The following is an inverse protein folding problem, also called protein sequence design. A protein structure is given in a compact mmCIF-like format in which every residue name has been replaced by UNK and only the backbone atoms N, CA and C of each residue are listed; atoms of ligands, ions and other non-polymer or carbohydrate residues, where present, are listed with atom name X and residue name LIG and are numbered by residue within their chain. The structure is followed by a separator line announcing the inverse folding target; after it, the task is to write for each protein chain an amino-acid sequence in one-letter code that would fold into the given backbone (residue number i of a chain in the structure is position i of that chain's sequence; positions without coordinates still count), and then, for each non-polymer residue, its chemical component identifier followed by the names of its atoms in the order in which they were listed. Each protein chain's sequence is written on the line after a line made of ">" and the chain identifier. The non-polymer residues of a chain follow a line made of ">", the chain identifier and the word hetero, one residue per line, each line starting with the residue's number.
data_IF_628510761645
#
_entry.id   IF_628510761645
#
_cell.length_a   1.000
_cell.length_b   1.000
_cell.length_c   1.000
_cell.angle_alpha   90.00
_cell.angle_beta   90.00
_cell.angle_gamma   90.00
#
_symmetry.space_group_name_H-M   'P 1'
#
loop_
_entity.id
_entity.type
_entity.pdbx_description
1 polymer ?
#
# COMPACT_ATOMS: atom_id res chain seq x y z
N UNK A 1 -18.59 24.05 26.27
CA UNK A 1 -18.78 25.07 25.10
C UNK A 1 -18.39 24.67 23.89
N UNK A 2 -18.66 23.46 22.97
CA UNK A 2 -18.33 22.49 22.40
C UNK A 2 -19.18 22.46 20.76
N UNK A 3 -18.52 24.08 19.99
CA UNK A 3 -19.45 23.94 19.16
C UNK A 3 -18.29 23.77 17.59
N UNK A 4 -18.66 22.83 17.32
CA UNK A 4 -17.66 22.28 16.12
C UNK A 4 -18.32 21.12 15.32
N UNK A 5 -19.50 21.33 15.29
CA UNK A 5 -20.72 20.02 14.71
C UNK A 5 -21.37 20.72 13.50
N UNK A 6 -21.06 22.01 12.99
CA UNK A 6 -21.54 22.56 12.02
C UNK A 6 -20.28 23.45 10.94
N UNK A 7 -20.17 21.84 10.38
CA UNK A 7 -19.63 21.48 9.06
C UNK A 7 -20.85 20.95 7.68
N UNK A 8 -21.78 21.61 7.47
CA UNK A 8 -22.70 20.98 6.44
C UNK A 8 -22.25 20.51 4.82
N UNK A 9 -21.58 19.95 4.91
CA UNK A 9 -21.01 18.88 3.68
C UNK A 9 -20.71 17.41 4.23
N UNK A 10 -21.92 16.84 3.46
CA UNK A 10 -21.81 15.35 3.89
C UNK A 10 -22.64 14.95 4.63
N UNK A 11 -24.13 14.92 4.79
CA UNK A 11 -24.53 13.98 5.43
C UNK A 11 -25.17 12.82 4.32
N UNK A 12 -24.73 11.58 4.68
CA UNK A 12 -25.20 10.95 3.83
C UNK A 12 -26.43 10.53 3.58
N UNK A 13 -26.47 10.30 2.40
CA UNK A 13 -27.84 10.10 2.26
C UNK A 13 -28.52 8.85 2.61
N UNK A 14 -29.73 8.61 2.47
CA UNK A 14 -30.66 7.51 3.04
C UNK A 14 -30.63 6.15 2.40
N UNK A 15 -30.89 6.25 1.31
CA UNK A 15 -29.29 5.17 0.62
C UNK A 15 -28.57 4.58 1.21
N UNK A 16 -27.44 5.20 1.32
CA UNK A 16 -26.13 5.04 2.04
C UNK A 16 -26.42 4.07 3.36
N UNK A 17 -27.28 4.74 3.97
CA UNK A 17 -27.65 4.31 5.22
C UNK A 17 -28.17 2.72 5.34
N UNK A 18 -28.98 2.60 4.18
CA UNK A 18 -29.63 0.92 4.28
C UNK A 18 -28.62 0.45 3.46
N UNK A 19 -28.40 0.66 2.77
CA UNK A 19 -26.64 -0.51 2.26
C UNK A 19 -26.03 -1.08 3.00
N UNK A 20 -25.56 0.41 3.74
CA UNK A 20 -24.57 -0.18 5.37
C UNK A 20 -25.29 -1.15 6.29
N UNK A 21 -26.81 -0.87 6.49
CA UNK A 21 -27.26 -1.46 7.76
C UNK A 21 -27.54 -2.62 6.72
N UNK A 22 -27.98 -3.34 5.60
CA UNK A 22 -27.94 -4.53 4.85
C UNK A 22 -26.20 -5.91 4.83
N UNK A 23 -25.32 -4.39 4.22
CA UNK A 23 -23.99 -5.18 4.69
C UNK A 23 -24.11 -5.85 6.11
N UNK A 24 -24.17 -4.64 7.51
CA UNK A 24 -24.09 -5.39 8.44
C UNK A 24 -24.57 -6.43 8.86
N UNK A 25 -26.09 -6.45 8.76
CA UNK A 25 -27.02 -7.57 8.56
C UNK A 25 -26.76 -8.73 8.07
N UNK A 26 -25.99 -8.74 6.70
CA UNK A 26 -25.54 -9.90 5.74
C UNK A 26 -23.78 -10.18 6.65
N UNK A 27 -23.03 -9.42 7.43
CA UNK A 27 -22.05 -10.15 7.93
C UNK A 27 -22.67 -10.70 9.74
N UNK A 28 -23.38 -10.20 10.02
CA UNK A 28 -24.47 -10.91 11.51
C UNK A 28 -24.59 -12.14 11.50
N UNK A 29 -25.73 -12.31 10.25
CA UNK A 29 -26.49 -13.39 9.84
C UNK A 29 -25.61 -14.49 9.44
N UNK A 30 -24.52 -14.06 7.89
CA UNK A 30 -23.84 -14.97 7.52
C UNK A 30 -22.96 -15.35 7.24
N UNK A 31 -22.08 -14.59 8.18
CA UNK A 31 -20.50 -14.74 8.89
C UNK A 31 -20.86 -16.03 10.29
N UNK A 32 -19.67 -16.91 10.18
CA UNK A 32 -19.83 -17.42 11.13
C UNK A 32 -17.91 -18.91 11.35
N UNK A 33 -17.47 -18.05 12.51
CA UNK A 33 -16.38 -18.49 13.36
C UNK A 33 -16.78 -20.18 13.94
N UNK A 34 -16.10 -20.99 13.00
CA UNK A 34 -16.01 -22.59 13.34
C UNK A 34 -15.19 -22.72 14.81
N UNK A 35 -15.07 -23.85 15.24
CA UNK A 35 -14.73 -24.57 16.37
C UNK A 35 -13.22 -24.36 15.83
N UNK A 36 -13.04 -25.11 14.31
CA UNK A 36 -11.55 -25.52 13.79
C UNK A 36 -10.50 -24.16 12.89
N UNK A 37 -11.18 -22.71 13.57
CA UNK A 37 -10.54 -21.76 13.27
C UNK A 37 -10.99 -21.13 12.21
N UNK A 38 -11.87 -22.02 11.15
CA UNK A 38 -12.09 -21.63 9.96
C UNK A 38 -13.24 -20.54 10.09
N UNK A 39 -13.76 -19.33 8.38
CA UNK A 39 -14.47 -18.43 8.84
C UNK A 39 -15.47 -19.02 7.60
N UNK A 40 -16.70 -19.38 7.59
CA UNK A 40 -17.49 -19.50 7.03
C UNK A 40 -18.51 -18.40 6.81
N UNK A 41 -19.01 -18.23 5.45
CA UNK A 41 -19.84 -17.36 4.88
C UNK A 41 -21.22 -18.02 3.85
N UNK A 42 -22.35 -18.34 4.11
CA UNK A 42 -23.60 -18.61 3.44
C UNK A 42 -23.22 -18.90 1.72
N UNK A 43 -22.81 -17.54 1.21
CA UNK A 43 -22.30 -17.32 -0.41
C UNK A 43 -21.24 -17.34 -0.71
N UNK A 44 -20.26 -17.44 0.35
CA UNK A 44 -18.91 -18.13 0.12
C UNK A 44 -18.38 -19.17 0.61
N UNK A 45 -17.03 -19.93 -0.68
CA UNK A 45 -16.78 -20.90 -0.15
C UNK A 45 -15.70 -20.49 1.74
N UNK A 46 -15.83 -21.22 2.45
CA UNK A 46 -15.05 -21.37 3.80
C UNK A 46 -13.48 -20.87 3.51
N UNK A 47 -13.13 -20.24 4.39
CA UNK A 47 -11.85 -19.98 4.19
C UNK A 47 -11.05 -21.00 5.64
N UNK A 48 -10.78 -21.86 5.22
CA UNK A 48 -10.36 -22.92 5.48
C UNK A 48 -8.75 -23.05 5.97
N UNK A 49 -8.83 -23.65 7.11
CA UNK A 49 -7.06 -24.06 7.43
C UNK A 49 -6.14 -25.52 7.24
N UNK A 50 -5.34 -25.92 7.25
CA UNK A 50 -4.99 -27.17 6.71
C UNK A 50 -4.93 -28.19 8.51
N UNK A 51 -6.03 -28.94 8.28
CA UNK A 51 -5.50 -30.06 9.49
C UNK A 51 -4.79 -30.10 10.38
N UNK A 52 -3.46 -30.18 10.07
CA UNK A 52 -2.45 -29.82 10.80
C UNK A 52 -2.43 -28.60 11.00
N UNK A 53 -2.33 -27.54 11.14
CA UNK A 53 -2.64 -26.28 11.42
C UNK A 53 -3.39 -26.47 12.29
N UNK A 54 -4.77 -26.57 12.47
CA UNK A 54 -6.01 -26.81 13.67
C UNK A 54 -5.29 -27.30 14.46
N UNK A 55 -4.98 -28.33 14.29
CA UNK A 55 -4.06 -29.23 15.59
C UNK A 55 -3.32 -28.24 16.33
N UNK A 56 -2.18 -27.65 15.48
CA UNK A 56 -0.89 -26.97 16.55
C UNK A 56 -2.08 -25.59 17.08
N UNK A 57 -3.01 -25.12 16.76
CA UNK A 57 -3.37 -24.02 17.38
C UNK A 57 -4.26 -23.97 18.56
N UNK A 58 -4.94 -25.61 18.60
CA UNK A 58 -5.54 -25.97 19.90
C UNK A 58 -4.81 -26.40 20.68
N UNK A 59 -3.62 -26.33 20.56
CA UNK A 59 -2.76 -26.50 21.41
C UNK A 59 -2.36 -25.30 22.01
N UNK A 60 -2.23 -24.23 21.23
CA UNK A 60 -1.81 -22.92 22.04
C UNK A 60 -2.34 -22.05 22.74
N UNK A 61 -1.92 -21.18 23.89
CA UNK A 61 -2.54 -20.79 24.37
C UNK A 61 -3.80 -19.39 24.26
N UNK A 62 -4.91 -19.87 24.75
CA UNK A 62 -6.22 -19.08 24.67
C UNK A 62 -5.70 -17.57 23.92
N UNK A 63 -4.99 -16.87 24.07
CA UNK A 63 -4.37 -15.48 23.44
C UNK A 63 -4.27 -15.27 22.15
N UNK A 64 -3.50 -16.24 22.15
CA UNK A 64 -2.94 -16.67 20.82
C UNK A 64 -4.15 -17.08 19.72
N UNK A 65 -4.51 -18.32 20.47
CA UNK A 65 -6.32 -18.69 19.41
C UNK A 65 -6.76 -17.59 19.05
N UNK A 66 -7.13 -16.36 19.95
CA UNK A 66 -8.04 -15.43 19.63
C UNK A 66 -7.56 -14.65 18.95
N UNK A 67 -6.08 -13.75 19.16
CA UNK A 67 -5.56 -13.21 18.06
C UNK A 67 -5.48 -13.95 16.46
N UNK A 68 -5.40 -15.09 16.51
CA UNK A 68 -5.38 -15.81 15.36
C UNK A 68 -6.64 -15.48 14.33
N UNK A 69 -7.81 -15.83 15.44
CA UNK A 69 -9.10 -16.16 14.62
C UNK A 69 -9.29 -14.07 14.70
N UNK A 70 -9.10 -13.35 15.21
CA UNK A 70 -9.32 -11.77 14.74
C UNK A 70 -8.71 -11.73 13.80
N UNK A 71 -7.41 -11.84 13.52
CA UNK A 71 -6.93 -11.20 12.27
C UNK A 71 -6.97 -11.99 10.90
N UNK A 72 -7.91 -13.56 10.70
CA UNK A 72 -8.73 -13.87 9.95
C UNK A 72 -9.77 -13.38 9.01
N UNK A 73 -10.35 -13.53 10.65
CA UNK A 73 -11.61 -12.64 10.58
C UNK A 73 -11.27 -11.05 10.24
N UNK A 74 -10.55 -10.13 10.35
CA UNK A 74 -10.33 -9.10 9.97
C UNK A 74 -9.71 -9.00 8.23
N UNK A 75 -9.41 -10.07 7.63
CA UNK A 75 -8.64 -10.13 6.60
C UNK A 75 -10.16 -10.55 5.70
N UNK A 76 -11.02 -11.59 5.56
CA UNK A 76 -11.86 -11.86 5.89
C UNK A 76 -12.89 -10.66 5.09
N UNK A 77 -13.63 -10.12 6.43
CA UNK A 77 -14.11 -8.74 6.25
C UNK A 77 -13.80 -7.79 4.97
N UNK A 78 -12.09 -7.38 5.26
CA UNK A 78 -12.08 -6.65 4.23
C UNK A 78 -11.79 -6.85 2.60
N UNK A 79 -11.33 -8.72 3.26
CA UNK A 79 -11.29 -9.32 1.70
C UNK A 79 -12.86 -9.01 0.55
N UNK A 80 -13.68 -9.68 1.17
CA UNK A 80 -15.30 -9.72 0.87
C UNK A 80 -15.97 -8.53 1.25
N UNK A 81 -16.13 -7.54 1.70
CA UNK A 81 -17.16 -6.15 2.04
C UNK A 81 -16.24 -5.05 1.98
N UNK A 82 -15.29 -5.14 2.36
CA UNK A 82 -14.45 -3.57 2.26
C UNK A 82 -13.82 -3.71 0.24
N UNK A 83 -12.46 -4.20 -0.15
CA UNK A 83 -11.82 -3.90 -0.98
C UNK A 83 -12.39 -4.89 -1.76
N UNK A 84 -13.10 -6.60 -1.49
CA UNK A 84 -13.57 -7.56 -2.64
C UNK A 84 -12.69 -8.33 -3.01
N UNK A 85 -11.67 -8.12 -2.90
CA UNK A 85 -10.19 -8.95 -3.29
C UNK A 85 -10.56 -10.70 -3.06
N UNK A 86 -11.43 -10.97 -2.03
CA UNK A 86 -11.86 -12.42 -1.93
C UNK A 86 -13.18 -12.90 -2.24
N UNK A 87 -14.08 -11.81 -3.04
CA UNK A 87 -15.38 -12.66 -3.79
C UNK A 87 -15.18 -13.61 -4.99
N UNK A 88 -14.09 -13.41 -5.72
CA UNK A 88 -13.92 -13.95 -7.06
C UNK A 88 -13.13 -15.33 -6.51
N UNK A 89 -11.98 -15.37 -6.15
CA UNK A 89 -11.66 -16.56 -5.38
C UNK A 89 -12.57 -17.62 -4.28
N UNK A 90 -13.19 -16.48 -3.61
CA UNK A 90 -14.24 -17.97 -2.51
C UNK A 90 -15.82 -18.23 -3.00
N UNK A 91 -15.78 -17.08 -4.45
CA UNK A 91 -17.09 -17.81 -5.36
C UNK A 91 -17.63 -19.38 -5.03
N UNK A 92 -18.96 -20.01 -4.92
CA UNK A 92 -19.13 -20.76 -4.79
C UNK A 92 -18.76 -21.80 -6.08
N UNK A 93 -18.54 -20.90 -7.15
CA UNK A 93 -18.29 -21.67 -8.53
C UNK A 93 -16.83 -21.00 -8.80
N UNK A 94 -16.16 -20.78 -8.26
CA UNK A 94 -14.84 -20.70 -8.53
C UNK A 94 -14.54 -22.05 -8.72
N UNK A 95 -13.34 -22.12 -9.64
CA UNK A 95 -12.63 -23.73 -10.20
C UNK A 95 -11.85 -24.24 -8.96
N UNK A 96 -11.84 -25.23 -8.55
CA UNK A 96 -11.57 -25.44 -7.26
C UNK A 96 -9.94 -25.80 -7.66
N UNK A 97 -9.87 -25.96 -8.78
CA UNK A 97 -8.35 -26.04 -9.34
C UNK A 97 -7.50 -24.89 -9.13
N UNK A 98 -6.76 -24.62 -8.58
CA UNK A 98 -5.67 -23.56 -7.98
C UNK A 98 -5.23 -23.01 -9.54
N UNK A 99 -5.62 -21.87 -9.62
CA UNK A 99 -5.69 -20.97 -10.86
C UNK A 99 -4.55 -21.86 -11.95
N UNK A 100 -4.50 -22.00 -12.96
CA UNK A 100 -3.42 -23.02 -13.42
C UNK A 100 -2.00 -22.23 -13.20
N UNK A 101 -1.39 -22.92 -12.50
CA UNK A 101 -0.14 -22.41 -11.87
C UNK A 101 0.87 -21.63 -12.84
N UNK A 102 0.67 -20.40 -13.03
CA UNK A 102 1.27 -19.57 -14.10
C UNK A 102 2.85 -20.09 -14.42
N UNK A 103 2.42 -21.36 -15.46
CA UNK A 103 4.11 -21.87 -15.52
C UNK A 103 5.16 -20.57 -16.36
N UNK A 104 4.83 -19.48 -16.87
CA UNK A 104 5.32 -18.25 -17.11
C UNK A 104 5.91 -18.16 -15.89
N UNK A 105 7.43 -18.11 -16.34
CA UNK A 105 8.72 -17.80 -15.47
C UNK A 105 8.86 -15.76 -15.16
N UNK A 106 7.29 -15.84 -15.06
CA UNK A 106 7.06 -14.11 -15.32
C UNK A 106 7.30 -13.48 -13.56
N UNK A 107 7.03 -14.19 -13.15
CA UNK A 107 6.93 -13.77 -11.24
C UNK A 107 8.82 -14.10 -10.46
N UNK A 108 9.28 -13.12 -9.93
CA UNK A 108 9.86 -12.77 -8.82
C UNK A 108 9.60 -12.66 -7.61
N UNK A 109 9.57 -13.50 -6.78
CA UNK A 109 8.93 -13.61 -5.16
C UNK A 109 7.68 -13.28 -5.14
N UNK A 110 6.84 -13.89 -6.10
CA UNK A 110 5.12 -12.90 -6.39
C UNK A 110 4.88 -11.69 -6.73
N UNK A 111 5.75 -11.26 -7.59
CA UNK A 111 5.86 -10.21 -8.46
C UNK A 111 5.63 -10.41 -9.98
N UNK A 112 4.60 -9.70 -10.47
CA UNK A 112 4.63 -9.98 -11.76
C UNK A 112 5.62 -9.02 -12.28
N UNK A 113 6.69 -9.22 -13.17
CA UNK A 113 7.81 -8.53 -13.97
C UNK A 113 7.60 -7.53 -14.57
N UNK A 114 7.11 -8.38 -15.47
CA UNK A 114 6.10 -7.64 -16.79
C UNK A 114 5.41 -6.33 -16.85
N UNK A 115 4.30 -6.78 -15.64
CA UNK A 115 3.62 -5.56 -15.24
C UNK A 115 4.09 -4.38 -14.49
N UNK A 116 4.83 -4.99 -13.85
CA UNK A 116 6.19 -3.89 -12.73
C UNK A 116 6.79 -3.10 -13.91
N UNK A 117 7.35 -3.51 -14.53
CA UNK A 117 7.84 -2.92 -16.03
C UNK A 117 7.23 -1.58 -16.32
N UNK A 118 6.10 -2.48 -16.94
CA UNK A 118 5.07 -1.24 -17.39
C UNK A 118 4.86 0.06 -16.67
N UNK A 119 4.87 -0.61 -15.63
CA UNK A 119 4.30 0.65 -14.24
C UNK A 119 5.55 1.68 -14.19
N UNK A 120 6.90 1.21 -14.13
CA UNK A 120 8.02 1.67 -13.89
C UNK A 120 8.68 2.67 -14.87
N UNK A 121 8.24 2.00 -16.16
CA UNK A 121 8.61 2.71 -17.34
C UNK A 121 7.83 4.09 -17.67
N UNK A 122 5.60 3.61 -17.04
CA UNK A 122 5.50 4.89 -17.33
C UNK A 122 5.34 5.57 -16.27
N UNK A 123 5.79 5.11 -15.08
CA UNK A 123 6.26 6.60 -13.77
C UNK A 123 7.39 7.72 -14.38
N UNK A 124 6.78 9.01 -14.14
CA UNK A 124 7.79 9.58 -14.47
C UNK A 124 8.42 10.79 -13.61
N UNK A 125 8.74 10.05 -12.33
CA UNK A 125 9.82 10.03 -11.72
C UNK A 125 10.78 10.57 -11.78
N UNK A 126 11.50 11.31 -11.15
CA UNK A 126 13.25 11.43 -11.22
C UNK A 126 14.24 11.12 -9.90
N UNK A 127 13.48 10.51 -9.00
CA UNK A 127 13.47 10.64 -7.48
C UNK A 127 13.02 11.93 -7.42
N UNK A 128 13.94 11.28 -5.55
CA UNK A 128 13.92 12.66 -4.38
C UNK A 128 15.02 12.61 -3.31
N UNK A 129 15.92 14.12 -3.07
CA UNK A 129 16.63 13.93 -1.79
C UNK A 129 15.76 13.48 -0.50
N UNK A 130 16.25 12.45 0.05
CA UNK A 130 15.68 12.32 1.20
C UNK A 130 16.62 12.97 2.46
N UNK A 131 16.52 13.85 3.18
CA UNK A 131 17.61 14.33 4.16
C UNK A 131 17.56 13.93 5.58
N UNK A 132 18.67 14.08 6.45
CA UNK A 132 19.01 13.86 7.54
C UNK A 132 19.26 12.54 7.61
N UNK A 133 20.33 12.27 6.68
CA UNK A 133 21.44 11.56 6.81
C UNK A 133 22.62 11.71 7.42
N UNK A 134 23.18 11.00 8.32
CA UNK A 134 24.72 11.29 8.72
C UNK A 134 25.99 10.45 8.35
N UNK A 135 26.73 11.56 7.95
CA UNK A 135 28.75 10.83 7.44
C UNK A 135 29.00 10.25 8.65
N UNK A 136 28.68 9.10 8.42
CA UNK A 136 29.82 8.16 9.45
C UNK A 136 31.44 8.31 9.21
N UNK A 137 31.99 7.58 8.30
CA UNK A 137 32.94 7.09 7.71
C UNK A 137 33.10 7.50 6.37
N UNK A 138 34.36 8.17 5.90
CA UNK A 138 34.54 8.12 4.44
C UNK A 138 35.46 7.03 3.73
N UNK A 139 35.19 5.53 3.33
CA UNK A 139 35.73 4.54 2.97
C UNK A 139 37.14 4.79 2.22
N UNK A 140 38.20 3.54 2.17
CA UNK A 140 39.51 4.44 1.24
C UNK A 140 39.22 4.19 -0.43
N UNK A 141 38.06 3.97 -0.82
CA UNK A 141 37.38 3.36 -2.23
C UNK A 141 36.84 5.83 -2.40
N UNK A 142 36.64 6.11 -1.58
CA UNK A 142 36.18 7.65 -1.61
C UNK A 142 33.88 7.45 -1.45
N UNK A 143 34.17 6.46 -1.53
CA UNK A 143 32.67 6.40 -1.04
C UNK A 143 32.54 6.59 0.24
N UNK A 144 31.43 7.41 0.83
CA UNK A 144 30.48 7.47 1.84
C UNK A 144 29.93 6.49 2.71
N UNK A 145 29.87 6.05 4.41
CA UNK A 145 28.88 5.02 4.97
C UNK A 145 28.23 6.31 5.53
N UNK A 146 26.73 6.23 5.38
CA UNK A 146 25.91 7.28 5.71
C UNK A 146 24.77 6.21 7.06
N UNK A 147 23.97 6.77 7.55
CA UNK A 147 23.22 6.48 8.61
C UNK A 147 21.74 7.37 8.85
N UNK A 148 20.91 6.43 8.87
CA UNK A 148 19.56 7.01 9.27
C UNK A 148 18.55 6.04 9.62
N UNK A 149 17.97 6.37 11.30
CA UNK A 149 17.09 4.99 11.94
C UNK A 149 17.90 4.03 12.00
N UNK A 150 18.99 3.37 12.12
CA UNK A 150 19.89 2.49 12.37
C UNK A 150 19.79 1.86 10.99
N UNK A 151 19.51 2.16 9.68
CA UNK A 151 19.64 2.05 8.37
C UNK A 151 21.32 2.85 7.99
N UNK A 152 22.27 2.01 7.42
CA UNK A 152 23.17 2.12 7.15
C UNK A 152 23.58 1.81 5.68
N UNK A 153 24.02 3.06 5.06
CA UNK A 153 24.32 2.59 3.09
C UNK A 153 25.39 3.49 3.25
N UNK A 154 26.14 2.84 2.01
CA UNK A 154 27.08 3.21 0.94
C UNK A 154 26.79 4.19 0.18
N UNK A 155 27.48 5.62 -0.30
CA UNK A 155 26.90 6.05 -1.37
C UNK A 155 28.36 6.78 -1.48
N UNK A 156 27.97 7.05 -2.95
CA UNK A 156 28.86 7.60 -4.02
C UNK A 156 28.66 8.94 -4.10
N UNK A 157 29.59 10.42 -3.67
CA UNK A 157 29.10 11.75 -3.99
C UNK A 157 28.18 11.89 -5.15
N UNK A 158 28.96 11.74 -6.26
CA UNK A 158 28.53 12.18 -7.34
C UNK A 158 27.08 11.83 -7.84
N UNK A 159 26.92 10.65 -7.43
CA UNK A 159 25.37 9.79 -8.38
C UNK A 159 24.51 10.30 -6.92
N UNK A 160 24.99 10.34 -5.53
CA UNK A 160 23.83 10.06 -4.68
C UNK A 160 23.33 11.63 -4.30
N UNK A 161 24.70 12.58 -3.73
CA UNK A 161 24.53 13.49 -3.14
C UNK A 161 23.92 14.61 -4.18
N UNK A 162 23.44 15.92 -3.57
CA UNK A 162 23.35 16.66 -4.00
C UNK A 162 24.77 17.56 -4.45
N UNK A 163 24.77 18.45 -5.83
CA UNK A 163 26.03 18.93 -5.83
C UNK A 163 26.38 20.24 -4.86
N UNK A 164 25.01 20.93 -4.45
CA UNK A 164 25.52 21.36 -2.77
C UNK A 164 26.56 20.90 -1.78
N UNK A 165 26.31 19.46 -1.55
CA UNK A 165 27.09 18.91 -0.65
C UNK A 165 27.66 17.58 -1.23
N UNK A 166 28.50 17.79 -2.19
CA UNK A 166 29.61 16.70 -2.45
C UNK A 166 30.53 16.77 -1.82
N UNK A 167 31.09 17.96 -1.17
CA UNK A 167 32.11 17.98 -0.40
C UNK A 167 31.62 17.27 0.91
N UNK A 168 30.61 16.81 1.87
CA UNK A 168 30.20 16.76 2.79
C UNK A 168 31.65 15.77 3.44
N UNK A 169 31.89 16.07 4.59
CA UNK A 169 32.80 15.49 5.49
C UNK A 169 32.11 14.37 6.28
N UNK A 170 32.51 13.92 7.20
CA UNK A 170 32.32 12.53 8.75
C UNK A 170 31.81 13.90 9.70
N UNK A 171 30.63 13.67 10.13
CA UNK A 171 30.06 14.46 10.82
C UNK A 171 28.99 15.19 10.25
N UNK A 172 28.75 15.79 8.76
CA UNK A 172 28.07 16.26 8.00
C UNK A 172 26.73 15.85 7.69
N UNK A 173 25.29 16.45 7.90
CA UNK A 173 23.72 15.93 7.53
C UNK A 173 23.94 15.93 6.47
N UNK A 174 23.59 15.28 5.57
CA UNK A 174 23.10 15.07 4.00
C UNK A 174 21.79 14.97 3.66
N UNK A 175 21.15 15.15 2.38
CA UNK A 175 20.26 14.13 1.53
C UNK A 175 20.92 13.72 1.01
N UNK A 176 20.04 12.40 0.50
CA UNK A 176 20.18 10.84 -0.46
C UNK A 176 19.39 10.88 -1.46
N UNK A 177 20.05 10.91 -2.48
CA UNK A 177 18.73 10.76 -3.81
C UNK A 177 18.15 9.04 -3.53
N UNK A 178 17.13 9.47 -3.45
CA UNK A 178 16.08 8.19 -3.11
C UNK A 178 15.38 7.60 -4.84
N UNK A 179 15.18 6.58 -5.13
CA UNK A 179 14.64 6.21 -7.06
C UNK A 179 13.07 6.85 -6.24
N UNK A 180 12.61 7.09 -7.64
CA UNK A 180 11.10 7.28 -7.87
C UNK A 180 10.36 6.22 -7.34
N UNK A 181 10.63 5.14 -6.91
CA UNK A 181 9.64 4.35 -6.68
C UNK A 181 9.58 3.41 -5.14
N UNK A 182 9.09 3.01 -4.52
CA UNK A 182 9.44 1.74 -3.61
C UNK A 182 8.30 0.59 -3.85
N UNK A 183 8.89 -0.36 -3.38
CA UNK A 183 8.14 -1.51 -3.31
C UNK A 183 7.58 -1.73 -2.11
N UNK A 184 6.04 -1.93 -2.13
CA UNK A 184 5.53 -2.41 -1.11
C UNK A 184 4.97 -4.11 -1.07
N UNK A 185 4.66 -4.53 -0.34
CA UNK A 185 3.77 -6.04 -0.04
C UNK A 185 2.45 -5.71 -0.73
N UNK A 186 2.28 -6.39 -2.31
CA UNK A 186 1.31 -5.84 -3.47
C UNK A 186 1.09 -4.78 -3.64
N UNK A 187 1.86 -4.03 -3.83
CA UNK A 187 2.09 -2.35 -4.48
C UNK A 187 3.34 -2.04 -5.13
N UNK A 188 3.36 -1.50 -6.05
CA UNK A 188 4.08 -0.54 -6.96
C UNK A 188 3.89 1.05 -6.12
N UNK A 189 4.45 1.75 -5.95
CA UNK A 189 4.60 2.89 -5.37
C UNK A 189 5.78 3.67 -5.43
N UNK A 190 4.88 4.90 -6.81
CA UNK A 190 5.77 5.97 -6.71
C UNK A 190 5.71 7.10 -5.63
N UNK A 191 7.08 7.56 -5.69
CA UNK A 191 6.91 8.62 -4.90
C UNK A 191 7.19 9.95 -6.21
N UNK A 192 6.51 11.54 -5.28
CA UNK A 192 6.77 12.44 -6.17
C UNK A 192 8.44 12.65 -5.97
N UNK A 193 8.85 13.79 -6.96
CA UNK A 193 9.92 14.01 -6.96
C UNK A 193 10.77 15.34 -5.77
N UNK A 194 9.44 16.05 -5.28
CA UNK A 194 9.76 16.33 -3.35
C UNK A 194 9.43 15.33 -2.39
N UNK A 195 10.30 15.28 -1.60
CA UNK A 195 9.83 14.71 -0.63
C UNK A 195 8.49 14.85 -0.42
N UNK A 196 7.99 14.03 0.15
CA UNK A 196 6.54 14.35 1.04
C UNK A 196 7.08 14.22 2.11
N UNK A 197 7.40 15.33 2.89
CA UNK A 197 7.60 15.90 3.85
C UNK A 197 6.54 15.21 5.08
N UNK A 198 6.60 14.39 5.84
CA UNK A 198 5.72 14.61 6.45
C UNK A 198 6.71 15.37 8.18
N UNK A 199 6.75 16.61 8.18
CA UNK A 199 6.46 17.29 9.26
C UNK A 199 5.98 16.38 10.37
N UNK A 200 6.70 15.60 11.30
CA UNK A 200 6.04 15.25 12.41
C UNK A 200 5.27 16.81 13.41
N UNK A 201 5.02 17.63 12.63
CA UNK A 201 3.82 18.18 13.29
C UNK A 201 2.81 17.56 13.00
N UNK A 202 1.80 17.52 13.84
CA UNK A 202 0.64 17.02 14.76
C UNK A 202 -0.39 17.53 13.51
N UNK A 203 0.16 18.22 12.68
CA UNK A 203 -1.17 19.13 11.82
C UNK A 203 -1.30 18.79 10.33
N UNK A 204 -0.18 17.87 9.51
CA UNK A 204 -0.67 17.60 8.05
C UNK A 204 -1.91 16.74 8.21
N UNK A 205 -2.62 16.69 7.66
CA UNK A 205 -4.13 15.95 7.21
C UNK A 205 -3.78 15.63 5.93
N UNK A 206 -3.30 14.32 5.91
CA UNK A 206 -3.21 13.85 4.29
C UNK A 206 -4.40 13.43 4.05
N UNK A 207 -4.41 13.40 2.74
CA UNK A 207 -5.89 13.52 1.54
C UNK A 207 -5.50 12.09 0.96
N UNK A 208 -6.36 11.03 0.72
CA UNK A 208 -6.44 9.53 0.01
C UNK A 208 -7.77 9.97 -1.10
N UNK A 209 -6.91 10.10 -2.17
CA UNK A 209 -7.61 9.72 -3.38
C UNK A 209 -8.06 7.93 -4.26
N UNK A 210 -9.41 7.78 -3.86
CA UNK A 210 -9.22 6.20 -4.19
C UNK A 210 -9.54 5.90 -5.33
N UNK A 211 -8.76 4.88 -6.28
CA UNK A 211 -9.09 4.96 -7.81
C UNK A 211 -9.72 2.67 -7.70
N UNK A 212 -10.62 2.57 -8.48
CA UNK A 212 -10.83 1.38 -9.45
C UNK A 212 -10.50 1.45 -10.54
N UNK A 213 -9.40 0.78 -10.53
CA UNK A 213 -8.57 0.86 -12.20
C UNK A 213 -8.53 -0.49 -12.70
N UNK A 214 -8.18 -0.93 -14.37
CA UNK A 214 -7.92 -1.77 -14.55
C UNK A 214 -6.34 -1.69 -14.63
N UNK A 215 -5.74 -3.21 -15.05
CA UNK A 215 -4.37 -3.06 -15.36
C UNK A 215 -3.79 -1.78 -16.08
N UNK A 216 -4.41 -1.97 -17.38
CA UNK A 216 -3.72 -0.61 -18.24
C UNK A 216 -4.17 0.73 -18.04
N UNK A 217 -5.33 0.59 -17.20
CA UNK A 217 -5.84 2.11 -16.48
C UNK A 217 -4.83 2.67 -15.57
N UNK A 218 -4.15 1.30 -14.57
CA UNK A 218 -3.05 1.67 -13.80
C UNK A 218 -1.96 2.10 -14.34
N UNK A 219 -1.67 1.58 -15.58
CA UNK A 219 -0.38 2.27 -15.78
C UNK A 219 -0.60 3.21 -16.69
N UNK A 220 -1.56 3.77 -17.67
CA UNK A 220 -2.37 4.69 -17.74
C UNK A 220 -1.87 6.14 -16.99
N UNK A 221 -2.57 6.03 -15.80
CA UNK A 221 -2.71 6.49 -14.50
C UNK A 221 -1.25 7.12 -13.82
N UNK A 222 -0.73 5.86 -14.17
CA UNK A 222 0.66 6.22 -13.49
C UNK A 222 1.89 7.02 -14.40
N UNK A 223 1.54 7.07 -15.44
CA UNK A 223 1.81 8.52 -16.15
C UNK A 223 1.71 9.40 -16.14
N UNK A 224 0.48 9.52 -16.67
CA UNK A 224 -0.24 10.65 -16.42
C UNK A 224 -0.29 11.79 -14.81
N UNK A 225 -0.87 10.82 -14.18
CA UNK A 225 -0.46 11.44 -12.77
C UNK A 225 0.89 11.64 -12.33
N UNK A 226 1.89 11.13 -12.48
CA UNK A 226 3.25 11.45 -11.62
C UNK A 226 3.58 12.42 -12.91
N UNK A 227 4.07 12.68 -13.77
CA UNK A 227 4.00 13.54 -15.02
C UNK A 227 3.60 14.86 -14.10
N UNK A 228 2.03 15.32 -14.23
CA UNK A 228 1.34 16.41 -13.97
C UNK A 228 1.82 16.73 -11.89
N UNK A 229 1.25 15.67 -11.44
CA UNK A 229 2.06 16.18 -10.12
C UNK A 229 3.30 16.55 -9.74
N UNK A 230 3.96 15.94 -10.47
CA UNK A 230 5.70 16.67 -10.41
C UNK A 230 5.83 18.12 -11.24
N UNK A 231 5.21 18.01 -12.53
CA UNK A 231 5.31 19.77 -12.80
C UNK A 231 4.60 20.71 -11.87
N UNK A 232 3.92 20.64 -11.06
CA UNK A 232 3.51 21.47 -10.12
C UNK A 232 4.22 21.54 -8.71
N UNK A 233 5.19 20.62 -8.39
CA UNK A 233 5.60 20.55 -7.83
C UNK A 233 5.26 20.11 -6.00
N UNK A 234 4.35 19.10 -6.87
CA UNK A 234 3.38 18.22 -5.70
C UNK A 234 3.66 17.48 -4.71
N UNK A 235 4.33 17.14 -3.41
CA UNK A 235 4.60 15.92 -2.94
C UNK A 235 3.81 15.07 -3.09
N UNK A 236 3.86 13.49 -3.41
CA UNK A 236 3.09 12.42 -3.07
C UNK A 236 3.46 11.18 -3.24
N UNK A 237 2.58 10.31 -2.61
CA UNK A 237 2.71 8.92 -3.16
C UNK A 237 1.19 7.99 -3.72
N UNK A 238 2.20 7.58 -5.17
CA UNK A 238 0.73 6.70 -5.79
C UNK A 238 0.80 5.43 -5.77
N UNK A 239 -0.02 4.48 -5.25
CA UNK A 239 0.41 2.88 -5.14
C UNK A 239 -0.50 2.70 -6.08
N UNK A 240 -0.07 1.31 -7.02
CA UNK A 240 -1.17 1.08 -7.35
C UNK A 240 -0.66 -0.71 -7.27
N UNK A 241 -1.66 -1.90 -7.84
CA UNK A 241 -1.33 -3.08 -7.18
C UNK A 241 -0.24 -3.52 -8.70
N UNK A 242 0.72 -4.68 -7.98
CA UNK A 242 2.15 -4.71 -9.10
C UNK A 242 1.38 -6.05 -9.71
N UNK A 243 0.48 -6.59 -9.60
CA UNK A 243 -0.19 -8.10 -10.29
C UNK A 243 -1.25 -7.59 -11.10
N UNK A 244 -1.48 -8.09 -12.53
CA UNK A 244 -2.71 -7.52 -13.29
C UNK A 244 -4.02 -8.13 -12.47
N UNK A 245 -3.27 -9.89 -11.98
CA UNK A 245 -4.56 -10.50 -11.25
C UNK A 245 -5.57 -10.12 -10.19
N UNK A 246 -4.59 -8.97 -9.60
CA UNK A 246 -5.39 -8.44 -7.91
C UNK A 246 -6.19 -7.27 -8.20
N UNK A 247 -6.42 -6.92 -9.46
CA UNK A 247 -7.52 -5.78 -10.30
C UNK A 247 -8.84 -5.71 -9.94
N UNK A 248 -9.05 -7.40 -9.46
CA UNK A 248 -10.66 -7.40 -9.21
C UNK A 248 -11.60 -7.25 -7.63
N UNK A 249 -10.43 -5.99 -6.85
CA UNK A 249 -10.64 -5.55 -5.64
C UNK A 249 -10.85 -3.95 -6.06
N UNK A 250 -11.23 -2.89 -5.33
CA UNK A 250 -12.58 -2.09 -5.63
C UNK A 250 -10.96 -0.58 -5.24
N UNK A 251 -9.98 -0.84 -4.61
CA UNK A 251 -9.13 0.42 -3.75
C UNK A 251 -7.96 -0.18 -4.78
N UNK A 252 -7.70 -0.38 -6.20
CA UNK A 252 -6.22 -0.88 -6.66
C UNK A 252 -5.48 0.23 -6.75
N UNK A 253 -5.95 1.11 -6.72
CA UNK A 253 -4.94 2.28 -6.68
C UNK A 253 -4.90 3.80 -5.64
N UNK A 254 -4.08 4.22 -5.06
CA UNK A 254 -4.31 4.89 -3.56
C UNK A 254 -3.28 6.02 -3.78
N UNK A 255 -3.95 7.21 -4.40
CA UNK A 255 -2.98 8.86 -4.04
C UNK A 255 -2.74 9.03 -2.74
N UNK A 256 -1.73 9.42 -2.21
CA UNK A 256 -1.57 9.99 -0.93
C UNK A 256 -0.79 11.47 -1.25
N UNK A 257 -1.33 12.86 -0.69
CA UNK A 257 -1.28 13.94 -0.54
C UNK A 257 -1.57 14.76 0.55
N UNK A 258 -0.61 15.32 1.09
CA UNK A 258 -0.99 16.73 1.74
C UNK A 258 -2.36 18.02 1.53
N UNK A 259 -3.59 17.96 2.51
CA UNK A 259 -4.06 18.51 2.57
C UNK A 259 -4.06 20.21 1.67
N UNK A 260 -3.17 21.08 2.13
CA UNK A 260 -2.96 21.85 1.75
C UNK A 260 -2.06 22.15 0.59
N UNK A 261 -2.55 20.85 -0.26
CA UNK A 261 -2.43 20.80 -1.90
C UNK A 261 -3.78 20.46 -2.61
N UNK A 262 -4.56 20.68 -1.53
CA UNK A 262 -6.49 20.12 -2.10
C UNK A 262 -6.78 20.73 -3.89
N UNK A 263 -6.86 22.12 -3.24
CA UNK A 263 -6.95 22.83 -4.17
C UNK A 263 -6.45 22.94 -5.72
N UNK A 264 -4.98 22.43 -5.43
CA UNK A 264 -4.31 21.91 -6.68
C UNK A 264 -4.45 21.23 -7.69
N UNK A 265 -4.93 20.04 -7.13
CA UNK A 265 -5.08 18.51 -7.07
C UNK A 265 -6.50 18.22 -7.61
N UNK A 266 -7.47 18.71 -7.71
CA UNK A 266 -9.09 19.33 -7.88
C UNK A 266 -9.33 19.77 -9.35
#
# INVERSE_FOLDING_TARGET
>A
MIQLLDSTAIQPSPITNQQLLDVLDDIVNKVKIQSDFSIHHSDYKPLEIPAEAVERFQRMPEDMQQKYISLQLRSFLYGIYYNGSMRDTLAPEADTEAAPVDLENNTILGVDVGFYQRLHDSNSGKGYFDPGWSVLREESDGTLAVTKGGLRLHIEREQHLPASQQSATVGDSVAIRMPKNLVQNGFYMAVGNLEAHRPQTDQSVTVRIYFNLTPDGAVAVMGSLTQQLNEIEIPFHFKVLYNPKDYERHDSGVLYFDKCHYDAVE
#
